data_IF_873074640271
#
_entry.id   IF_873074640271
#
_cell.length_a   1.000
_cell.length_b   1.000
_cell.length_c   1.000
_cell.angle_alpha   90.00
_cell.angle_beta   90.00
_cell.angle_gamma   90.00
#
_symmetry.space_group_name_H-M   'P 1'
#
loop_
_entity.id
_entity.type
_entity.pdbx_description
1 polymer ?
#
# COMPACT_ATOMS: atom_id res chain seq x y z
N UNK A 1 2.64 11.25 11.58
CA UNK A 1 2.02 12.32 10.57
C UNK A 1 0.27 11.79 11.14
N UNK A 2 -0.42 12.68 12.01
CA UNK A 2 -1.70 12.36 11.98
C UNK A 2 -2.77 12.16 10.84
N UNK A 3 -3.68 11.60 10.58
CA UNK A 3 -4.95 11.18 9.74
C UNK A 3 -4.74 12.66 8.92
N UNK A 4 -5.31 12.43 7.63
CA UNK A 4 -5.95 13.57 6.91
C UNK A 4 -6.92 12.55 6.15
N UNK A 5 -8.49 13.28 6.00
CA UNK A 5 -9.58 12.76 5.95
C UNK A 5 -9.94 13.52 4.42
N UNK A 6 -10.12 12.50 3.13
CA UNK A 6 -10.77 12.93 2.13
C UNK A 6 -11.78 12.38 1.53
N UNK A 7 -12.45 13.78 0.71
CA UNK A 7 -13.86 13.07 1.02
C UNK A 7 -13.77 13.00 -0.93
N UNK A 8 -14.80 11.95 -1.17
CA UNK A 8 -14.58 11.68 -3.10
C UNK A 8 -15.99 10.87 -3.00
N UNK A 9 -16.74 12.05 -4.11
CA UNK A 9 -18.25 11.81 -4.81
C UNK A 9 -18.12 10.44 -5.61
N UNK A 10 -18.96 9.39 -5.37
CA UNK A 10 -18.91 8.05 -6.29
C UNK A 10 -20.46 8.29 -6.73
N UNK A 11 -20.21 7.29 -7.69
CA UNK A 11 -21.74 6.99 -8.18
C UNK A 11 -22.34 5.68 -7.00
N UNK A 12 -23.61 6.29 -6.96
CA UNK A 12 -24.50 5.66 -5.81
C UNK A 12 -24.68 3.65 -6.23
N UNK A 13 -24.20 3.55 -7.08
CA UNK A 13 -24.28 2.01 -7.49
C UNK A 13 -23.13 1.21 -7.39
N UNK A 14 -22.00 2.49 -6.91
CA UNK A 14 -20.83 1.58 -6.78
C UNK A 14 -20.60 0.21 -5.65
N UNK A 15 -21.59 0.73 -4.60
CA UNK A 15 -21.18 -0.23 -3.15
C UNK A 15 -21.81 -1.47 -3.99
N UNK A 16 -23.28 -1.36 -4.50
CA UNK A 16 -24.06 -2.37 -4.77
C UNK A 16 -23.24 -3.16 -5.48
N UNK A 17 -22.66 -2.74 -6.95
CA UNK A 17 -21.67 -3.30 -8.57
C UNK A 17 -20.68 -4.18 -7.70
N UNK A 18 -20.02 -3.49 -6.70
CA UNK A 18 -19.17 -4.50 -5.85
C UNK A 18 -19.34 -5.85 -4.95
N UNK A 19 -21.29 -5.15 -4.55
CA UNK A 19 -21.77 -6.64 -3.48
C UNK A 19 -21.06 -6.45 -2.10
N UNK A 20 -20.51 -4.95 -1.68
CA UNK A 20 -19.36 -4.71 -0.58
C UNK A 20 -20.85 -3.49 0.32
N UNK A 21 -20.70 -4.23 1.52
CA UNK A 21 -21.06 -3.08 3.06
C UNK A 21 -20.12 -1.71 2.72
N UNK A 22 -20.74 -1.19 3.59
CA UNK A 22 -20.32 0.65 3.42
C UNK A 22 -19.02 0.55 4.34
N UNK A 23 -19.11 -0.40 5.73
CA UNK A 23 -18.05 -0.92 6.95
C UNK A 23 -16.77 -1.54 5.74
N UNK A 24 -16.99 -2.02 4.77
CA UNK A 24 -15.85 -2.71 4.14
C UNK A 24 -15.65 -1.55 3.01
N UNK A 25 -16.14 -0.38 2.25
CA UNK A 25 -15.73 -0.03 1.26
C UNK A 25 -14.14 0.91 1.40
N UNK A 26 -14.37 1.00 2.87
CA UNK A 26 -12.96 2.09 3.07
C UNK A 26 -11.43 1.38 3.13
N UNK A 27 -11.84 -0.17 3.24
CA UNK A 27 -10.58 -0.43 3.10
C UNK A 27 -10.38 -1.57 1.77
N UNK A 28 -10.82 -1.51 0.71
CA UNK A 28 -11.12 -1.68 -0.49
C UNK A 28 -10.61 -0.67 -1.12
N UNK A 29 -10.98 0.80 -0.97
CA UNK A 29 -10.28 2.08 -1.71
C UNK A 29 -9.43 2.11 -1.22
N UNK A 30 -8.72 1.94 -0.11
CA UNK A 30 -7.52 2.19 0.60
C UNK A 30 -6.23 1.36 -0.20
N UNK A 31 -7.03 -0.10 0.01
CA UNK A 31 -5.84 -0.87 -0.60
C UNK A 31 -5.65 -1.02 -2.15
N UNK A 32 -6.88 -0.64 -3.05
CA UNK A 32 -7.01 -0.10 -4.41
C UNK A 32 -6.12 1.04 -4.80
N UNK A 33 -6.16 1.95 -3.86
CA UNK A 33 -5.40 3.08 -4.14
C UNK A 33 -4.10 3.16 -3.90
N UNK A 34 -3.35 2.44 -2.63
CA UNK A 34 -1.99 2.13 -2.13
C UNK A 34 -1.47 1.14 -3.19
N UNK A 35 -2.38 0.19 -4.08
CA UNK A 35 -2.06 -0.72 -5.03
C UNK A 35 -1.12 -0.28 -6.60
N UNK A 36 -2.12 1.06 -6.75
CA UNK A 36 -2.02 1.51 -7.86
C UNK A 36 -1.03 2.87 -7.79
N UNK A 37 -0.65 3.35 -6.35
CA UNK A 37 0.21 4.46 -6.12
C UNK A 37 1.44 4.26 -6.15
N UNK A 38 1.50 2.41 -5.67
CA UNK A 38 2.85 1.98 -5.31
C UNK A 38 3.08 1.40 -7.12
N UNK A 39 2.41 1.34 -7.78
CA UNK A 39 2.71 0.84 -9.54
C UNK A 39 3.15 1.80 -10.12
N UNK A 40 2.60 3.04 -9.69
CA UNK A 40 2.91 4.74 -10.32
C UNK A 40 4.51 4.70 -9.85
N UNK A 41 5.41 3.67 -8.72
CA UNK A 41 6.23 4.57 -8.19
C UNK A 41 5.84 5.88 -7.12
N UNK A 42 4.79 6.64 -6.53
CA UNK A 42 4.44 7.60 -5.96
C UNK A 42 4.66 7.41 -4.72
N UNK A 43 4.55 6.16 -4.32
CA UNK A 43 4.59 5.81 -2.98
C UNK A 43 5.81 4.55 -2.67
N UNK A 44 6.34 4.69 -1.62
CA UNK A 44 7.50 3.59 -1.38
C UNK A 44 6.39 2.43 -0.84
N UNK A 45 7.00 1.28 -0.41
CA UNK A 45 6.09 -0.25 -0.13
C UNK A 45 5.62 0.28 1.41
N UNK A 46 6.19 1.31 2.16
CA UNK A 46 6.23 1.57 3.66
C UNK A 46 4.75 2.48 4.09
N UNK A 47 4.91 3.30 2.63
CA UNK A 47 3.85 4.41 2.64
C UNK A 47 2.51 3.65 2.06
N UNK A 48 3.08 2.77 1.20
CA UNK A 48 1.76 1.87 0.35
C UNK A 48 1.13 1.25 1.60
N UNK A 49 1.56 0.44 2.48
CA UNK A 49 1.03 -0.39 3.18
C UNK A 49 0.53 0.44 4.42
N UNK A 50 1.12 1.67 4.96
CA UNK A 50 0.60 2.83 5.75
C UNK A 50 -0.87 3.06 5.35
N UNK A 51 -1.05 3.32 3.92
CA UNK A 51 -2.59 3.89 2.96
C UNK A 51 -3.50 2.93 3.35
N UNK A 52 -2.82 1.74 3.25
CA UNK A 52 -3.69 0.30 2.83
C UNK A 52 -3.95 -0.02 4.83
N UNK A 53 -3.81 0.27 5.51
CA UNK A 53 -4.28 -0.29 6.92
C UNK A 53 -3.00 -1.88 7.39
N UNK A 54 -2.16 -1.75 6.44
CA UNK A 54 -1.46 -3.17 6.52
C UNK A 54 0.24 -3.03 6.91
N UNK A 55 0.96 -3.99 7.28
CA UNK A 55 2.09 -4.24 7.37
C UNK A 55 2.36 -4.38 5.80
N UNK A 56 4.19 -4.39 6.09
CA UNK A 56 5.30 -4.62 5.13
C UNK A 56 4.97 -5.65 4.25
N UNK A 57 4.69 -6.70 5.15
CA UNK A 57 4.72 -8.26 4.47
C UNK A 57 3.30 -8.65 3.82
N UNK A 58 2.46 -7.87 4.46
CA UNK A 58 0.94 -7.53 3.59
C UNK A 58 0.59 -6.87 2.61
N UNK A 59 1.27 -5.97 2.43
CA UNK A 59 1.19 -5.00 1.69
C UNK A 59 2.23 -6.27 0.18
N UNK A 60 3.47 -6.76 0.43
CA UNK A 60 3.95 -7.69 -0.32
C UNK A 60 2.80 -8.91 -1.11
N UNK A 61 2.50 -9.38 -0.29
CA UNK A 61 1.19 -10.24 -0.42
C UNK A 61 0.07 -9.80 -1.40
N UNK A 62 -0.26 -8.48 -0.68
CA UNK A 62 -1.15 -7.80 -1.61
C UNK A 62 -0.44 -7.23 -3.35
N UNK A 63 0.24 -6.54 -3.34
CA UNK A 63 0.65 -6.42 -4.50
C UNK A 63 1.14 -8.20 -5.27
N UNK A 64 1.73 -8.92 -4.64
CA UNK A 64 1.15 -10.41 -5.65
C UNK A 64 0.32 -10.81 -6.07
N UNK A 65 -1.10 -10.48 -5.44
CA UNK A 65 -2.25 -11.22 -5.51
C UNK A 65 -2.71 -9.91 -6.66
N UNK A 66 -2.11 -8.71 -6.17
CA UNK A 66 -2.46 -7.91 -7.65
C UNK A 66 -1.71 -7.64 -8.91
N UNK A 67 -0.65 -8.76 -8.97
CA UNK A 67 0.35 -8.82 -10.39
C UNK A 67 0.61 -7.54 -10.46
N UNK A 68 1.35 -7.26 -9.42
CA UNK A 68 2.19 -5.61 -9.33
C UNK A 68 3.56 -6.11 -8.81
N UNK A 69 4.42 -6.04 -10.12
CA UNK A 69 5.94 -6.71 -9.50
C UNK A 69 6.39 -5.87 -8.47
N UNK A 70 7.28 -6.40 -7.80
CA UNK A 70 7.70 -5.66 -6.44
C UNK A 70 9.37 -5.59 -7.24
N UNK A 71 9.68 -4.14 -7.20
CA UNK A 71 11.47 -4.03 -8.01
C UNK A 71 11.69 -3.86 -6.68
N UNK A 72 11.62 -5.10 -5.98
CA UNK A 72 12.96 -5.39 -4.54
C UNK A 72 14.38 -6.14 -5.07
N UNK A 73 15.24 -5.89 -6.07
CA UNK A 73 16.48 -5.93 -6.37
C UNK A 73 17.12 -6.49 -5.25
N UNK A 74 18.60 -7.42 -5.94
CA UNK A 74 19.44 -7.87 -4.71
C UNK A 74 20.11 -6.21 -4.04
N UNK A 75 20.40 -5.39 -5.14
CA UNK A 75 20.84 -3.99 -4.58
C UNK A 75 19.35 -3.21 -3.70
N UNK A 76 18.72 -3.41 -3.67
CA UNK A 76 17.27 -2.89 -2.87
C UNK A 76 18.05 -3.22 -1.00
N UNK A 77 17.93 -5.24 -1.09
CA UNK A 77 18.19 -5.62 -0.31
C UNK A 77 19.87 -5.27 0.21
N UNK A 78 20.96 -5.06 -0.42
CA UNK A 78 22.06 -4.59 0.06
C UNK A 78 21.91 -2.78 1.08
N UNK A 79 21.35 -2.17 0.04
CA UNK A 79 20.80 -0.79 0.78
C UNK A 79 20.44 -0.46 2.08
N UNK A 80 18.98 -1.68 1.87
CA UNK A 80 18.31 -1.71 3.43
C UNK A 80 19.27 -2.19 4.32
N UNK A 81 20.50 -3.34 3.89
CA UNK A 81 21.52 -4.11 5.18
C UNK A 81 22.08 -2.83 5.83
N UNK A 82 22.89 -1.90 4.64
CA UNK A 82 23.65 -0.77 4.94
C UNK A 82 23.12 0.48 5.67
N UNK A 83 21.29 1.14 5.44
CA UNK A 83 20.91 1.40 6.25
C UNK A 83 20.58 0.64 7.51
N UNK A 84 20.27 -0.34 7.87
CA UNK A 84 20.35 -1.16 9.29
C UNK A 84 21.77 -0.93 9.78
N UNK A 85 22.92 -1.21 9.20
CA UNK A 85 24.15 -1.16 10.02
C UNK A 85 24.42 0.29 10.52
N UNK A 86 23.90 1.08 9.63
CA UNK A 86 24.19 2.81 9.87
C UNK A 86 23.23 3.32 11.61
N UNK A 87 22.30 2.42 11.28
CA UNK A 87 21.33 3.07 12.72
C UNK A 87 21.18 1.46 13.23
N UNK A 88 22.02 0.63 13.76
CA UNK A 88 22.21 -0.31 14.79
C UNK A 88 23.67 -0.25 14.76
N UNK A 89 24.55 0.38 13.80
CA UNK A 89 25.83 0.02 14.66
C UNK A 89 26.21 1.12 16.61
N UNK A 90 27.17 0.64 16.69
CA UNK A 90 27.99 1.24 17.73
C UNK A 90 27.83 2.25 18.31
#
# INVERSE_FOLDING_TARGET
>A
MGPVKAEVNLPSSFLANLKIKKDQSEGLIKRSLAVELYREGELSLGKSAELAGLNRWEMILLLNEKHVPIDYTADDAIEDLENLKKVLGP
#
